data_IF_123127310078
#
_entry.id   IF_123127310078
#
_cell.length_a   1.000
_cell.length_b   1.000
_cell.length_c   1.000
_cell.angle_alpha   90.00
_cell.angle_beta   90.00
_cell.angle_gamma   90.00
#
_symmetry.space_group_name_H-M   'P 1'
#
loop_
_entity.id
_entity.type
_entity.pdbx_description
1 polymer ?
#
# COMPACT_ATOMS: atom_id res chain seq x y z
N UNK A 1 9.85 -20.99 14.76
CA UNK A 1 9.03 -20.44 13.46
C UNK A 1 7.61 -20.97 13.15
N UNK A 2 6.65 -19.73 13.40
CA UNK A 2 5.07 -20.42 13.54
C UNK A 2 4.41 -19.35 13.35
N UNK A 3 3.46 -19.03 12.44
CA UNK A 3 2.08 -18.17 12.69
C UNK A 3 0.65 -18.58 12.72
N UNK A 4 -0.28 -18.06 12.90
CA UNK A 4 -1.55 -18.76 12.76
C UNK A 4 -1.90 -19.28 11.24
N UNK A 5 -3.19 -19.94 11.25
CA UNK A 5 -3.19 -21.07 9.77
C UNK A 5 -3.84 -19.52 8.92
N UNK A 6 -3.55 -19.77 7.72
CA UNK A 6 -3.56 -18.49 6.38
C UNK A 6 -2.60 -17.19 7.02
N UNK A 7 -1.42 -16.99 8.07
CA UNK A 7 -1.01 -15.97 8.27
C UNK A 7 0.33 -16.30 7.62
N UNK A 8 0.91 -16.57 6.45
CA UNK A 8 1.93 -16.61 6.19
C UNK A 8 2.02 -17.23 4.41
N UNK A 9 2.47 -16.39 3.53
CA UNK A 9 2.75 -16.54 2.11
C UNK A 9 4.01 -16.58 1.35
N UNK A 10 3.96 -17.09 0.22
CA UNK A 10 5.58 -16.54 -0.53
C UNK A 10 5.12 -15.87 -1.08
N UNK A 11 6.00 -14.52 -1.34
CA UNK A 11 6.06 -13.67 -1.87
C UNK A 11 7.14 -13.37 -3.47
N UNK A 12 6.51 -13.93 -4.52
CA UNK A 12 7.62 -14.39 -5.53
C UNK A 12 7.72 -12.87 -6.33
N UNK A 13 8.95 -12.18 -6.81
CA UNK A 13 9.57 -11.36 -7.57
C UNK A 13 10.03 -12.25 -8.66
N UNK A 14 10.62 -11.79 -10.00
CA UNK A 14 11.01 -12.22 -10.75
C UNK A 14 12.69 -12.39 -10.51
N UNK A 15 13.12 -11.55 -9.21
CA UNK A 15 14.41 -11.73 -8.82
C UNK A 15 14.98 -12.08 -7.44
N UNK A 16 13.54 -12.01 -6.73
CA UNK A 16 13.65 -12.60 -5.50
C UNK A 16 12.33 -13.40 -5.06
N UNK A 17 12.71 -14.18 -3.90
CA UNK A 17 10.87 -15.11 -3.10
C UNK A 17 11.73 -14.46 -2.28
N UNK A 18 10.33 -14.08 -1.01
CA UNK A 18 9.97 -13.78 0.07
C UNK A 18 9.47 -14.55 0.78
N UNK A 19 9.47 -15.63 1.58
CA UNK A 19 8.61 -16.49 2.76
C UNK A 19 8.34 -14.95 3.82
N UNK A 20 6.88 -14.63 3.79
CA UNK A 20 6.73 -13.80 4.77
C UNK A 20 5.79 -14.72 5.72
N UNK A 21 5.90 -14.14 7.15
CA UNK A 21 5.07 -14.50 8.26
C UNK A 21 4.59 -13.49 9.23
N UNK A 22 3.36 -13.32 8.99
CA UNK A 22 2.51 -12.48 10.13
C UNK A 22 2.55 -13.20 11.59
N UNK A 23 2.62 -12.16 12.31
CA UNK A 23 2.63 -12.12 14.13
C UNK A 23 1.57 -11.03 14.26
N UNK A 24 1.62 -11.06 15.45
CA UNK A 24 0.42 -9.52 15.72
C UNK A 24 0.91 -8.65 16.26
N UNK A 25 2.49 -8.19 16.42
CA UNK A 25 3.48 -7.33 16.07
C UNK A 25 3.64 -7.02 14.83
N UNK A 26 3.98 -7.90 14.04
CA UNK A 26 4.27 -7.57 12.72
C UNK A 26 4.39 -8.30 11.78
N UNK A 27 4.89 -8.52 10.42
CA UNK A 27 5.01 -8.99 9.21
C UNK A 27 6.61 -9.30 9.13
N UNK A 28 7.02 -10.56 8.97
CA UNK A 28 8.77 -10.98 9.19
C UNK A 28 8.49 -12.10 7.63
N UNK A 29 9.78 -11.45 6.76
CA UNK A 29 10.31 -11.62 5.69
C UNK A 29 11.21 -12.79 5.93
N UNK A 30 11.66 -13.57 4.93
CA UNK A 30 12.64 -14.56 5.70
C UNK A 30 13.21 -15.24 3.78
N UNK A 31 14.52 -14.87 3.16
CA UNK A 31 15.01 -15.13 2.33
C UNK A 31 15.41 -16.54 1.92
N UNK A 32 16.52 -17.37 1.13
CA UNK A 32 17.74 -18.24 1.56
C UNK A 32 18.47 -18.11 2.18
N UNK A 33 18.65 -16.67 2.43
CA UNK A 33 19.98 -16.51 3.07
C UNK A 33 19.94 -16.03 4.31
N UNK A 34 18.44 -16.02 4.86
CA UNK A 34 18.51 -15.63 6.03
C UNK A 34 17.14 -14.91 6.25
N UNK A 35 17.25 -13.91 7.32
CA UNK A 35 16.22 -12.66 7.50
C UNK A 35 15.70 -11.38 6.84
N UNK A 36 15.02 -11.18 6.13
CA UNK A 36 15.05 -10.38 5.13
C UNK A 36 14.49 -8.69 6.31
N UNK A 37 13.46 -8.01 5.62
CA UNK A 37 12.90 -6.61 5.81
C UNK A 37 11.92 -7.22 6.95
N UNK A 38 11.29 -6.24 7.29
CA UNK A 38 10.12 -6.63 8.70
C UNK A 38 9.08 -5.26 8.42
N UNK A 39 8.01 -5.80 8.22
CA UNK A 39 6.47 -4.98 8.23
C UNK A 39 5.91 -4.59 9.52
N UNK A 40 6.53 -3.11 10.27
CA UNK A 40 5.42 -3.54 12.13
C UNK A 40 3.74 -3.00 11.42
N UNK A 41 3.26 -3.81 10.93
CA UNK A 41 1.83 -3.51 10.80
C UNK A 41 1.00 -4.47 12.52
N UNK A 42 0.50 -3.64 13.53
CA UNK A 42 -0.01 -4.49 14.55
C UNK A 42 -1.25 -5.32 14.31
N UNK A 43 -2.04 -5.58 15.53
CA UNK A 43 -3.02 -6.40 15.25
C UNK A 43 -3.06 -8.11 15.20
N UNK A 44 -3.82 -8.36 15.68
CA UNK A 44 -4.32 -9.83 15.41
C UNK A 44 -4.21 -10.15 14.36
N UNK A 45 -3.60 -10.68 13.18
CA UNK A 45 -3.59 -11.56 11.88
C UNK A 45 -4.24 -12.41 11.53
N UNK A 46 -5.11 -12.56 10.57
CA UNK A 46 -5.84 -13.38 10.25
C UNK A 46 -6.05 -14.26 8.58
N UNK A 47 -5.48 -13.00 8.30
CA UNK A 47 -5.07 -13.45 6.52
C UNK A 47 -3.63 -12.78 5.83
N UNK A 48 -2.76 -13.46 5.56
CA UNK A 48 -1.75 -12.59 4.42
C UNK A 48 -1.77 -13.61 3.32
N UNK A 49 -1.65 -11.95 1.75
CA UNK A 49 -1.98 -12.78 0.61
C UNK A 49 -1.07 -11.86 -0.40
N UNK A 50 -0.54 -12.48 -0.95
CA UNK A 50 0.06 -11.79 -2.43
C UNK A 50 -0.58 -11.82 -3.46
N UNK A 51 -0.99 -10.55 -3.94
CA UNK A 51 -0.95 -10.35 -5.39
C UNK A 51 -0.30 -9.27 -5.78
N UNK A 52 0.12 -9.46 -6.97
CA UNK A 52 1.38 -9.22 -8.11
C UNK A 52 2.26 -8.43 -7.92
N UNK A 53 2.45 -7.25 -6.78
CA UNK A 53 3.67 -6.65 -6.63
C UNK A 53 3.32 -6.60 -4.78
N UNK A 54 1.61 -6.67 -4.30
CA UNK A 54 1.40 -6.13 -3.20
C UNK A 54 0.65 -7.23 -2.16
N UNK A 55 1.81 -6.90 -0.74
CA UNK A 55 1.08 -7.71 0.78
C UNK A 55 -0.19 -7.59 1.27
N UNK A 56 -1.05 -8.32 0.90
CA UNK A 56 -2.44 -7.97 1.57
C UNK A 56 -2.56 -8.13 3.15
N UNK A 57 -2.70 -7.37 3.94
CA UNK A 57 -2.88 -8.05 5.25
C UNK A 57 -4.31 -8.00 5.35
N UNK A 58 -4.65 -8.93 6.21
CA UNK A 58 -6.19 -8.81 6.93
C UNK A 58 -5.48 -9.44 8.39
N UNK A 59 -6.26 -8.09 9.36
CA UNK A 59 -6.43 -8.24 10.86
C UNK A 59 -7.69 -8.53 11.44
N UNK A 60 -8.06 -8.74 12.60
CA UNK A 60 -9.02 -7.92 13.66
C UNK A 60 -8.68 -6.49 13.97
N UNK A 61 -9.49 -6.05 13.37
CA UNK A 61 -9.95 -4.40 13.82
C UNK A 61 -9.61 -4.19 15.46
N UNK A 62 -9.00 -3.92 16.28
CA UNK A 62 -9.09 -3.31 17.80
C UNK A 62 -10.02 -2.59 17.93
N UNK A 63 -10.78 -2.37 18.65
CA UNK A 63 -11.35 -1.04 19.08
C UNK A 63 -10.19 -0.41 19.64
N UNK A 64 -10.09 1.04 18.78
CA UNK A 64 -9.10 1.97 18.98
C UNK A 64 -8.16 2.44 18.63
N UNK A 65 -7.66 1.72 17.45
CA UNK A 65 -5.89 1.64 16.52
C UNK A 65 -6.37 2.75 15.51
N UNK A 66 -6.12 3.56 15.75
CA UNK A 66 -5.35 5.28 14.87
C UNK A 66 -4.89 5.00 13.76
N UNK A 67 -5.58 5.73 12.70
CA UNK A 67 -5.69 5.16 11.21
C UNK A 67 -4.41 5.48 10.51
N UNK A 68 -3.35 4.67 10.25
CA UNK A 68 -2.28 4.52 9.81
C UNK A 68 -2.72 5.66 8.30
N UNK A 69 -1.61 6.59 7.76
CA UNK A 69 -1.29 7.67 6.62
C UNK A 69 -1.64 6.84 5.40
N UNK A 70 -2.44 6.81 5.13
CA UNK A 70 -2.97 5.80 3.82
C UNK A 70 -3.02 6.82 1.99
N UNK A 71 -2.96 6.41 1.10
CA UNK A 71 -2.83 7.04 -0.04
C UNK A 71 -4.18 6.99 -0.21
N UNK A 72 -4.74 6.08 -0.03
CA UNK A 72 -6.19 6.18 -0.94
C UNK A 72 -7.30 7.06 0.04
N UNK A 73 -8.43 7.42 -0.83
CA UNK A 73 -9.32 8.08 -0.51
C UNK A 73 -9.92 7.38 0.56
N UNK A 74 -11.30 7.09 1.60
CA UNK A 74 -12.04 6.58 2.37
C UNK A 74 -12.93 5.70 1.44
N UNK A 75 -13.27 4.52 1.10
CA UNK A 75 -13.63 3.56 -0.24
C UNK A 75 -15.23 4.14 0.17
N UNK A 76 -16.10 4.94 -0.64
CA UNK A 76 -17.21 5.33 -0.99
C UNK A 76 -18.36 4.06 -0.92
N UNK A 77 -18.26 3.32 -1.10
CA UNK A 77 -18.92 2.02 -1.19
C UNK A 77 -18.81 0.70 -0.05
N UNK A 78 -18.06 1.20 0.85
CA UNK A 78 -18.40 0.28 2.01
C UNK A 78 -19.31 1.07 2.80
N UNK A 79 -20.83 0.12 2.88
CA UNK A 79 -21.78 0.91 4.19
C UNK A 79 -21.07 0.61 5.27
N UNK A 80 -21.53 1.68 6.28
CA UNK A 80 -21.30 1.99 7.80
C UNK A 80 -21.72 0.38 8.31
N UNK A 81 -20.74 0.00 8.65
CA UNK A 81 -20.72 -0.99 9.75
C UNK A 81 -21.55 -1.19 11.01
N UNK A 82 -22.12 -1.62 11.39
CA UNK A 82 -23.08 -1.78 12.72
C UNK A 82 -22.39 -1.74 14.11
N UNK A 83 -22.20 -1.45 15.34
CA UNK A 83 -21.77 -1.41 16.00
C UNK A 83 -21.98 -2.99 16.65
N UNK A 84 -21.33 -3.47 17.58
CA UNK A 84 -20.97 -5.04 17.94
C UNK A 84 -20.57 -6.10 16.80
N UNK A 85 -20.62 -6.15 15.71
CA UNK A 85 -20.03 -7.21 14.85
C UNK A 85 -18.73 -7.41 14.65
N UNK A 86 -18.42 -8.11 14.01
CA UNK A 86 -16.68 -8.60 13.67
C UNK A 86 -16.73 -7.97 12.88
N UNK A 87 -15.26 -7.20 12.57
CA UNK A 87 -14.64 -6.17 11.71
C UNK A 87 -13.28 -6.79 11.56
N UNK A 88 -12.94 -6.54 10.62
CA UNK A 88 -11.26 -6.94 9.85
C UNK A 88 -10.90 -5.60 9.32
N UNK A 89 -9.98 -5.31 9.63
CA UNK A 89 -9.03 -4.22 8.78
C UNK A 89 -7.93 -5.31 7.64
N UNK A 90 -8.47 -4.02 6.58
CA UNK A 90 -7.49 -4.46 5.65
C UNK A 90 -6.51 -3.54 5.36
N UNK A 91 -5.38 -3.72 4.89
CA UNK A 91 -3.80 -3.33 4.93
C UNK A 91 -3.09 -3.88 3.54
N UNK A 92 -3.33 -3.05 2.60
CA UNK A 92 -2.19 -3.22 1.35
C UNK A 92 -1.14 -2.52 1.18
N UNK A 93 0.06 -3.09 1.43
CA UNK A 93 1.36 -2.94 1.64
C UNK A 93 1.84 -2.73 -0.27
N UNK A 94 2.51 -2.07 -0.50
CA UNK A 94 3.58 -1.79 -1.51
C UNK A 94 4.78 -1.99 -1.44
N UNK A 95 5.25 -3.12 -1.38
CA UNK A 95 6.69 -3.57 -0.63
C UNK A 95 7.96 -2.88 -1.20
N UNK A 96 8.01 -2.45 -2.91
CA UNK A 96 8.91 -1.62 -3.25
C UNK A 96 9.28 -0.67 -3.22
N UNK A 97 7.85 0.00 -2.71
CA UNK A 97 7.91 1.26 -2.43
C UNK A 97 7.57 2.09 -0.90
N UNK A 98 7.66 0.93 -0.18
CA UNK A 98 7.26 0.56 1.44
C UNK A 98 6.53 1.75 2.37
N UNK A 99 5.37 1.68 1.70
CA UNK A 99 4.15 2.71 2.05
C UNK A 99 2.69 1.67 2.07
N UNK A 100 1.74 2.12 2.81
CA UNK A 100 0.12 1.35 2.94
C UNK A 100 -0.60 2.20 1.28
N UNK A 101 -0.41 1.46 0.46
CA UNK A 101 -1.33 1.79 -0.73
C UNK A 101 -2.98 2.24 0.02
N UNK A 102 -3.66 1.22 0.44
CA UNK A 102 -4.92 1.20 0.61
C UNK A 102 -5.09 0.48 2.21
N UNK A 103 -5.90 0.97 2.96
CA UNK A 103 -6.13 0.84 4.22
C UNK A 103 -8.10 0.98 4.66
N UNK A 104 -8.82 -0.37 4.50
CA UNK A 104 -10.14 0.09 4.63
C UNK A 104 -10.88 -1.08 5.84
N UNK A 105 -11.90 -0.67 6.55
CA UNK A 105 -12.16 -1.26 7.72
C UNK A 105 -13.60 -2.45 7.33
N UNK A 106 -13.97 -3.51 7.20
CA UNK A 106 -15.40 -4.34 6.55
C UNK A 106 -15.80 -5.22 7.62
N UNK A 107 -16.76 -6.27 7.26
CA UNK A 107 -17.40 -6.78 7.95
C UNK A 107 -16.49 -8.32 7.69
N UNK A 108 -16.85 -9.02 8.98
CA UNK A 108 -15.53 -10.38 8.69
C UNK A 108 -15.21 -10.80 7.26
N UNK A 109 -13.91 -10.80 7.06
CA UNK A 109 -13.90 -10.94 5.67
C UNK A 109 -13.72 -13.12 5.60
N UNK A 110 -14.61 -13.34 4.60
CA UNK A 110 -14.80 -14.94 4.77
C UNK A 110 -13.75 -15.53 4.31
N UNK A 111 -13.33 -14.96 2.48
CA UNK A 111 -12.09 -15.44 1.78
C UNK A 111 -11.99 -14.20 0.51
N UNK A 112 -10.71 -14.64 0.05
CA UNK A 112 -10.12 -13.62 -0.67
C UNK A 112 -9.37 -14.71 -1.83
N UNK A 113 -9.98 -13.99 -2.99
CA UNK A 113 -9.77 -15.16 -4.17
C UNK A 113 -8.99 -13.88 -5.09
N UNK A 114 -7.56 -14.21 -5.87
CA UNK A 114 -7.24 -13.90 -6.90
C UNK A 114 -7.44 -14.41 -8.32
N UNK A 115 -7.73 -13.85 -9.14
CA UNK A 115 -9.08 -14.90 -10.58
C UNK A 115 -8.98 -13.95 -11.00
N UNK A 116 -8.86 -14.30 -12.66
CA UNK A 116 -8.97 -13.41 -13.97
C UNK A 116 -8.10 -12.08 -13.34
N UNK A 117 -6.93 -11.76 -12.76
CA UNK A 117 -6.28 -10.53 -12.98
C UNK A 117 -6.79 -9.63 -12.16
N UNK A 118 -7.70 -10.15 -10.93
CA UNK A 118 -8.34 -9.25 -10.06
C UNK A 118 -8.17 -9.66 -8.40
N UNK A 119 -8.65 -8.84 -7.81
CA UNK A 119 -8.19 -9.27 -6.46
C UNK A 119 -9.88 -9.10 -5.69
N UNK A 120 -10.40 -10.29 -5.02
CA UNK A 120 -11.71 -10.13 -4.88
C UNK A 120 -11.76 -10.46 -3.12
N UNK A 121 -12.80 -9.97 -2.46
CA UNK A 121 -12.77 -9.69 -0.73
C UNK A 121 -14.26 -10.37 -0.96
N UNK A 122 -14.85 -11.56 -0.14
CA UNK A 122 -15.86 -11.74 -0.03
C UNK A 122 -15.87 -11.29 2.10
N UNK A 123 -17.18 -10.61 1.74
CA UNK A 123 -17.78 -10.12 3.14
C UNK A 123 -18.23 -11.10 4.15
N UNK A 124 -18.46 -11.03 5.35
CA UNK A 124 -19.67 -11.35 6.33
C UNK A 124 -20.62 -11.30 5.81
N UNK A 125 -21.47 -10.30 5.15
CA UNK A 125 -22.74 -10.24 4.34
C UNK A 125 -22.82 -11.03 3.09
N UNK A 126 -21.84 -11.59 2.71
CA UNK A 126 -21.82 -13.01 1.69
C UNK A 126 -21.62 -11.01 0.44
N UNK A 127 -21.30 -10.13 0.52
CA UNK A 127 -20.69 -8.93 -0.41
C UNK A 127 -19.51 -9.26 -0.80
N UNK A 128 -19.33 -9.33 -2.35
CA UNK A 128 -17.85 -9.56 -3.06
C UNK A 128 -17.12 -8.09 -3.42
N UNK A 129 -16.32 -8.05 -2.94
CA UNK A 129 -15.95 -6.53 -3.14
C UNK A 129 -14.34 -7.30 -4.35
N UNK A 130 -14.38 -5.86 -4.86
CA UNK A 130 -13.07 -6.07 -6.09
C UNK A 130 -12.67 -5.24 -5.79
N UNK A 131 -11.06 -5.11 -5.98
CA UNK A 131 -10.03 -4.10 -5.10
C UNK A 131 -9.36 -3.79 -6.55
N UNK A 132 -9.44 -3.06 -7.44
CA UNK A 132 -9.26 -1.71 -8.57
C UNK A 132 -7.84 -1.39 -7.99
N UNK A 133 -6.98 -1.35 -8.70
CA UNK A 133 -5.26 -0.74 -9.08
C UNK A 133 -5.75 0.23 -9.30
N UNK A 134 -5.37 1.65 -9.04
CA UNK A 134 -5.51 2.91 -9.93
C UNK A 134 -4.74 2.62 -10.88
N UNK A 135 -4.62 3.55 -12.04
CA UNK A 135 -3.64 4.14 -12.96
C UNK A 135 -2.62 4.73 -12.49
N UNK A 136 -1.41 4.84 -13.20
CA UNK A 136 -0.50 5.29 -13.14
C UNK A 136 -0.94 7.01 -12.45
N UNK A 137 -1.53 7.84 -13.31
CA UNK A 137 -2.14 9.59 -13.45
C UNK A 137 -2.35 9.54 -12.28
N UNK A 138 -3.64 8.46 -12.29
CA UNK A 138 -4.86 8.64 -10.69
C UNK A 138 -3.87 8.36 -9.21
N UNK A 139 -2.86 7.64 -9.42
CA UNK A 139 -2.04 7.49 -8.23
C UNK A 139 -0.77 8.68 -8.03
N UNK A 140 -0.43 9.58 -8.82
CA UNK A 140 0.38 10.89 -8.70
C UNK A 140 -0.38 11.63 -8.49
N UNK A 141 -1.84 11.87 -9.16
CA UNK A 141 -2.74 12.63 -8.42
C UNK A 141 -3.35 13.07 -7.17
N UNK A 142 -3.28 11.95 -6.34
CA UNK A 142 -3.52 11.73 -5.12
C UNK A 142 -2.25 11.96 -4.56
N UNK A 143 -1.21 11.36 -4.80
CA UNK A 143 0.07 11.60 -4.36
C UNK A 143 0.50 13.29 -4.24
N UNK A 144 0.46 13.98 -5.25
CA UNK A 144 0.49 15.79 -4.89
C UNK A 144 -0.37 16.08 -4.12
N UNK A 145 -1.59 15.80 -4.52
CA UNK A 145 -2.99 15.97 -2.83
C UNK A 145 -2.54 16.16 -1.64
N UNK A 146 -1.09 15.31 -1.74
CA UNK A 146 -0.93 14.84 0.15
C UNK A 146 0.41 15.59 0.00
N UNK A 147 1.17 15.89 -0.71
CA UNK A 147 2.72 16.56 -1.13
C UNK A 147 3.48 15.64 -0.72
N UNK A 148 3.10 14.06 -0.65
CA UNK A 148 4.50 12.96 -1.21
C UNK A 148 4.65 12.94 -2.61
N UNK A 149 5.65 14.52 -2.59
CA UNK A 149 6.74 14.12 -3.73
C UNK A 149 7.95 13.11 -4.51
N UNK A 150 8.45 12.82 -2.93
CA UNK A 150 9.58 11.58 -2.90
C UNK A 150 8.71 10.21 -3.37
N UNK A 151 7.53 10.30 -3.04
CA UNK A 151 6.79 9.19 -3.08
C UNK A 151 6.32 8.88 -4.51
N UNK A 152 5.78 9.92 -5.53
CA UNK A 152 5.62 10.29 -6.83
C UNK A 152 6.47 9.89 -7.48
N UNK A 153 8.08 10.51 -7.40
CA UNK A 153 8.98 10.25 -8.18
C UNK A 153 9.54 9.19 -7.93
N UNK A 154 9.36 8.02 -6.90
CA UNK A 154 9.94 6.90 -6.90
C UNK A 154 8.79 5.64 -7.79
N UNK A 155 7.97 5.94 -7.74
CA UNK A 155 6.33 5.27 -8.23
C UNK A 155 7.02 5.39 -9.85
N UNK A 156 6.94 6.89 -10.47
CA UNK A 156 6.71 7.62 -11.72
C UNK A 156 7.95 6.73 -11.71
N UNK A 157 9.12 6.38 -12.01
CA UNK A 157 10.64 5.69 -11.99
C UNK A 157 10.31 4.30 -12.04
N UNK A 158 9.56 4.02 -11.03
CA UNK A 158 9.32 2.38 -11.02
C UNK A 158 8.07 1.82 -11.91
N UNK A 159 7.62 2.54 -12.27
CA UNK A 159 6.59 2.36 -13.49
C UNK A 159 7.06 2.74 -14.49
N UNK A 160 8.51 3.04 -14.79
CA UNK A 160 8.79 3.38 -16.17
C UNK A 160 7.97 4.63 -17.07
N UNK A 161 7.89 5.82 -15.74
CA UNK A 161 6.89 7.09 -16.49
C UNK A 161 8.34 7.50 -17.32
N UNK A 162 7.62 8.43 -18.55
CA UNK A 162 7.96 8.75 -19.49
C UNK A 162 9.27 10.77 -18.65
N UNK A 163 10.01 10.85 -19.62
CA UNK A 163 11.05 12.22 -19.39
C UNK A 163 10.49 13.17 -18.99
N UNK A 164 9.42 13.66 -19.92
CA UNK A 164 8.07 14.62 -19.73
C UNK A 164 7.27 14.62 -18.23
N UNK A 165 7.16 13.47 -18.29
CA UNK A 165 6.17 13.17 -16.80
C UNK A 165 7.05 13.62 -15.73
N UNK A 166 7.73 12.96 -15.81
CA UNK A 166 8.81 13.04 -14.38
C UNK A 166 9.87 14.65 -14.67
N UNK A 167 9.53 15.05 -15.24
CA UNK A 167 10.23 16.69 -15.69
C UNK A 167 9.10 17.12 -14.97
N UNK A 168 7.70 16.86 -15.12
CA UNK A 168 6.45 17.50 -14.61
C UNK A 168 6.24 17.45 -12.82
N UNK A 169 6.56 16.39 -12.42
CA UNK A 169 6.39 15.61 -11.29
C UNK A 169 7.72 16.98 -10.20
N UNK A 170 9.49 17.08 -10.89
CA UNK A 170 9.99 17.75 -10.00
C UNK A 170 9.69 19.43 -10.13
N UNK A 171 8.82 19.44 -11.12
CA UNK A 171 8.27 21.19 -11.19
C UNK A 171 7.51 21.42 -10.24
N UNK A 172 6.72 20.43 -10.13
CA UNK A 172 5.60 20.35 -8.86
C UNK A 172 5.98 20.51 -7.84
N UNK A 173 7.02 19.31 -7.45
CA UNK A 173 8.02 19.73 -6.24
C UNK A 173 8.34 20.70 -6.00
N UNK A 174 9.21 21.53 -6.53
CA UNK A 174 9.78 22.54 -6.59
C UNK A 174 8.68 23.56 -6.30
N UNK A 175 7.87 23.59 -6.57
CA UNK A 175 6.61 24.89 -6.46
C UNK A 175 5.72 24.73 -5.70
N UNK A 176 5.92 23.22 -4.94
CA UNK A 176 5.78 22.95 -3.51
C UNK A 176 6.63 24.11 -2.25
N UNK A 177 8.09 23.40 -2.39
CA UNK A 177 8.58 23.78 -2.31
C UNK A 177 9.20 25.34 -1.52
N UNK A 178 9.16 26.16 -2.66
CA UNK A 178 9.39 27.53 -3.31
C UNK A 178 7.99 28.26 -2.53
N UNK A 179 7.16 27.75 -2.66
CA UNK A 179 6.00 28.39 -1.45
C UNK A 179 5.94 27.72 0.45
N UNK A 180 7.04 26.98 0.26
CA UNK A 180 6.88 26.88 1.56
C UNK A 180 8.37 27.38 1.87
N UNK A 181 8.50 27.89 1.41
CA UNK A 181 10.04 28.65 1.71
C UNK A 181 11.22 28.26 1.91
N UNK A 182 11.60 26.90 1.12
CA UNK A 182 12.57 25.99 1.10
C UNK A 182 13.02 26.41 -0.07
N UNK A 183 13.43 27.67 -0.43
CA UNK A 183 14.18 28.03 -2.03
C UNK A 183 15.05 26.96 -2.18
N UNK A 184 16.25 26.61 -1.50
CA UNK A 184 17.18 25.64 -1.77
C UNK A 184 16.76 24.47 -2.09
N UNK A 185 15.95 23.96 -1.67
CA UNK A 185 15.43 22.42 -1.74
C UNK A 185 14.27 22.75 -3.35
N UNK A 186 14.05 23.82 -3.52
CA UNK A 186 12.90 24.31 -4.67
C UNK A 186 14.27 24.00 -5.81
N UNK A 187 15.34 24.84 -5.61
CA UNK A 187 15.79 24.92 -6.76
C UNK A 187 16.69 23.55 -6.87
N UNK A 188 16.80 22.93 -6.18
CA UNK A 188 17.28 20.96 -6.78
C UNK A 188 16.44 20.83 -7.14
N UNK A 189 15.07 20.90 -7.26
CA UNK A 189 14.25 19.99 -7.73
C UNK A 189 14.09 20.56 -9.81
N UNK A 190 14.12 22.16 -9.29
CA UNK A 190 13.73 22.48 -10.46
C UNK A 190 15.46 22.79 -11.84
N UNK A 191 16.52 22.04 -10.90
CA UNK A 191 17.41 21.97 -12.30
C UNK A 191 17.38 20.39 -12.15
N UNK A 192 16.33 19.74 -12.05
CA UNK A 192 16.10 18.33 -12.74
C UNK A 192 15.04 18.45 -13.65
N UNK A 193 14.58 19.76 -13.92
CA UNK A 193 13.58 20.40 -14.66
C UNK A 193 14.02 20.92 -16.41
N UNK A 194 15.27 21.32 -16.57
CA UNK A 194 16.12 21.43 -17.49
C UNK A 194 16.69 19.65 -18.01
N UNK A 195 16.21 19.70 -19.14
CA UNK A 195 17.06 18.52 -20.22
C UNK A 195 18.37 18.64 -20.35
N UNK A 196 18.92 17.49 -20.36
CA UNK A 196 20.06 17.31 -20.81
C UNK A 196 20.57 17.36 -22.62
#
# INVERSE_FOLDING_TARGET
>A
MGCARKCSVLAESMQDSHFMIGRNDAIYCYTPDGRGPCYAVEGQKIMLEWFRSYLVIIAKEAANVPRTTTISAKPSTIEPIPPGVDKHMITVLDIQNKFIVFSASMLSVQAVLSEWGGFFILSGDNKLYNLDEKDLQSKLALLFKKNLYDVSIRIAKNQQYDAEGLVDIFRQYGDHLYSKGDHNGAIEQYIKTIGN
#
